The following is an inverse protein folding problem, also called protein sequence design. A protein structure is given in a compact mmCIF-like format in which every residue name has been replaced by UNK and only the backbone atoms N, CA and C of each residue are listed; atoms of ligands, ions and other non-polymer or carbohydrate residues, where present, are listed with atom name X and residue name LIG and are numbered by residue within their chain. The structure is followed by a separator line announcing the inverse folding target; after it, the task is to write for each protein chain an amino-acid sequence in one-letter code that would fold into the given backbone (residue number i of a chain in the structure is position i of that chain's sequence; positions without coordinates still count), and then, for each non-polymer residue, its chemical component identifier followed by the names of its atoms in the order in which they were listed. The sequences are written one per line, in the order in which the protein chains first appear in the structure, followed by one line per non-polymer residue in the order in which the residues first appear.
data_IF_922497362242
#
_entry.id   IF_922497362242
#
_cell.length_a   1.000
_cell.length_b   1.000
_cell.length_c   1.000
_cell.angle_alpha   90.00
_cell.angle_beta   90.00
_cell.angle_gamma   90.00
#
_symmetry.space_group_name_H-M   'P 1'
#
loop_
_entity.id
_entity.type
_entity.pdbx_description
1 polymer ?
#
# COMPACT_ATOMS: atom_id res chain seq x y z
N UNK A 1 -64.69 -35.51 -29.81
CA UNK A 1 -63.94 -35.14 -28.27
C UNK A 1 -62.40 -35.25 -28.64
N UNK A 2 -61.68 -34.31 -28.98
CA UNK A 2 -60.62 -33.33 -29.01
C UNK A 2 -59.70 -33.36 -27.95
N UNK A 3 -58.86 -34.25 -27.85
CA UNK A 3 -57.71 -33.98 -26.24
C UNK A 3 -56.85 -33.19 -26.79
N UNK A 4 -56.16 -31.85 -26.00
CA UNK A 4 -55.77 -31.10 -25.83
C UNK A 4 -54.58 -31.61 -25.04
N UNK A 5 -53.03 -32.28 -25.42
CA UNK A 5 -52.42 -31.76 -24.48
C UNK A 5 -51.36 -30.61 -24.32
N UNK A 6 -50.94 -29.81 -22.97
CA UNK A 6 -50.40 -29.27 -22.98
C UNK A 6 -49.13 -29.50 -22.42
N UNK A 7 -47.85 -29.33 -23.47
CA UNK A 7 -46.33 -29.21 -22.81
C UNK A 7 -45.82 -27.97 -21.95
N UNK A 8 -45.79 -28.51 -20.78
CA UNK A 8 -45.11 -27.37 -19.68
C UNK A 8 -43.01 -27.60 -20.11
N UNK A 9 -42.92 -26.35 -20.75
CA UNK A 9 -41.57 -25.93 -20.69
C UNK A 9 -40.97 -25.29 -19.83
N UNK A 10 -40.63 -26.14 -18.82
CA UNK A 10 -39.74 -26.14 -17.51
C UNK A 10 -38.48 -24.99 -18.10
N UNK A 11 -38.49 -23.59 -17.67
CA UNK A 11 -37.05 -22.59 -17.73
C UNK A 11 -36.74 -23.24 -16.36
N UNK A 12 -35.44 -23.98 -16.36
CA UNK A 12 -34.41 -23.75 -15.94
C UNK A 12 -33.95 -22.35 -14.50
N UNK A 13 -33.94 -22.11 -13.55
CA UNK A 13 -33.37 -21.09 -12.98
C UNK A 13 -31.81 -20.75 -13.34
N UNK A 14 -31.79 -19.39 -14.44
CA UNK A 14 -30.46 -19.51 -14.49
C UNK A 14 -29.68 -18.79 -12.34
N UNK A 15 -29.10 -19.41 -12.17
CA UNK A 15 -28.38 -19.45 -11.32
C UNK A 15 -27.18 -18.11 -11.41
N UNK A 16 -28.08 -16.91 -10.49
CA UNK A 16 -27.19 -15.96 -10.89
C UNK A 16 -26.16 -16.00 -9.58
N UNK A 17 -25.15 -16.33 -9.63
CA UNK A 17 -23.98 -15.83 -8.83
C UNK A 17 -23.89 -14.35 -7.97
N UNK A 18 -24.31 -14.58 -7.12
CA UNK A 18 -23.66 -13.88 -6.18
C UNK A 18 -22.31 -13.25 -5.98
N UNK A 19 -21.81 -12.12 -5.86
CA UNK A 19 -20.39 -11.95 -5.73
C UNK A 19 -20.37 -12.40 -4.43
N UNK A 20 -19.66 -13.43 -4.07
CA UNK A 20 -18.98 -13.88 -2.99
C UNK A 20 -18.00 -11.97 -2.33
N UNK A 21 -18.79 -11.64 -1.18
CA UNK A 21 -17.97 -10.57 -1.21
C UNK A 21 -16.46 -10.50 -1.01
N UNK A 22 -15.59 -9.68 -1.77
CA UNK A 22 -14.17 -10.02 -1.44
C UNK A 22 -13.76 -9.82 0.33
N UNK A 23 -12.97 -10.78 0.58
CA UNK A 23 -11.90 -10.81 1.78
C UNK A 23 -10.97 -9.30 1.55
N UNK A 24 -11.18 -8.53 2.61
CA UNK A 24 -10.15 -7.19 2.56
C UNK A 24 -9.12 -7.80 2.53
N UNK A 25 -8.49 -7.13 1.37
CA UNK A 25 -6.93 -7.56 0.72
C UNK A 25 -6.06 -7.48 2.15
N UNK A 26 -4.88 -8.16 2.16
CA UNK A 26 -3.98 -7.74 3.57
C UNK A 26 -3.17 -7.49 1.73
N UNK A 27 -2.24 -5.80 2.67
CA UNK A 27 -1.44 -5.27 2.00
C UNK A 27 -0.11 -5.99 2.80
N UNK A 28 0.49 -6.87 3.23
CA UNK A 28 1.81 -7.08 4.03
C UNK A 28 1.58 -8.51 3.39
N UNK A 29 0.87 -9.01 3.27
CA UNK A 29 0.60 -10.71 2.09
C UNK A 29 0.18 -10.63 1.08
N UNK A 30 0.53 -12.14 0.34
CA UNK A 30 0.15 -12.01 -0.58
C UNK A 30 -1.26 -13.06 -0.85
N UNK A 31 -2.19 -13.07 -1.37
CA UNK A 31 -3.08 -13.92 -1.62
C UNK A 31 -2.15 -15.30 -1.66
N UNK A 32 -2.68 -16.20 -0.90
CA UNK A 32 -2.29 -17.95 -1.15
C UNK A 32 -2.85 -18.91 -1.92
N UNK A 33 -2.94 -19.64 -2.81
CA UNK A 33 -3.44 -20.41 -3.79
C UNK A 33 -2.13 -20.37 -5.03
N UNK A 34 -3.56 -20.59 -5.69
CA UNK A 34 -3.12 -20.47 -7.52
C UNK A 34 -3.64 -19.09 -7.65
N UNK A 35 -3.02 -18.19 -8.21
CA UNK A 35 -4.16 -16.89 -8.82
C UNK A 35 -3.26 -16.22 -10.17
N UNK A 36 -4.37 -15.73 -10.87
CA UNK A 36 -4.30 -15.21 -11.85
C UNK A 36 -5.07 -13.52 -12.04
N UNK A 37 -3.92 -12.59 -12.50
CA UNK A 37 -4.79 -11.60 -12.66
C UNK A 37 -5.85 -11.61 -13.62
N UNK A 38 -6.38 -10.57 -13.80
CA UNK A 38 -7.99 -10.07 -14.81
C UNK A 38 -8.45 -9.09 -14.51
N UNK A 39 -8.68 -8.32 -15.90
CA UNK A 39 -9.32 -6.68 -15.76
C UNK A 39 -10.14 -7.11 -17.22
N UNK A 40 -11.53 -7.17 -16.81
CA UNK A 40 -12.09 -6.64 -18.23
C UNK A 40 -11.84 -6.36 -19.40
N UNK A 41 -12.11 -6.65 -19.97
CA UNK A 41 -11.83 -6.05 -21.59
C UNK A 41 -10.19 -5.81 -22.20
N UNK A 42 -9.45 -6.22 -20.81
CA UNK A 42 -8.03 -6.21 -21.04
C UNK A 42 -6.96 -7.32 -22.22
N UNK A 43 -6.31 -7.75 -22.97
CA UNK A 43 -5.57 -8.13 -23.86
C UNK A 43 -4.72 -8.23 -22.74
N UNK A 44 -3.95 -9.94 -23.62
CA UNK A 44 -2.53 -10.29 -22.80
C UNK A 44 -1.80 -9.26 -23.69
N UNK A 45 -1.29 -8.75 -24.17
CA UNK A 45 -0.35 -7.92 -24.37
C UNK A 45 -0.07 -6.65 -23.07
N UNK A 46 -1.72 -6.39 -22.56
CA UNK A 46 -1.70 -5.47 -21.26
C UNK A 46 -1.64 -5.74 -20.20
N UNK A 47 -1.61 -7.16 -19.87
CA UNK A 47 -1.40 -8.15 -18.79
C UNK A 47 0.17 -8.38 -18.56
N UNK A 48 0.81 -8.51 -19.68
CA UNK A 48 2.26 -8.95 -19.85
C UNK A 48 2.94 -7.96 -19.39
N UNK A 49 2.33 -6.94 -20.12
CA UNK A 49 3.09 -5.36 -19.88
C UNK A 49 2.70 -5.00 -18.40
N UNK A 50 1.64 -4.99 -17.97
CA UNK A 50 1.55 -4.57 -16.41
C UNK A 50 2.34 -5.65 -15.40
N UNK A 51 2.23 -6.64 -15.59
CA UNK A 51 3.02 -8.19 -14.82
C UNK A 51 4.40 -7.83 -14.82
N UNK A 52 5.04 -7.62 -15.61
CA UNK A 52 6.52 -7.02 -16.17
C UNK A 52 6.82 -5.90 -15.60
N UNK A 53 6.32 -5.13 -15.58
CA UNK A 53 6.14 -3.44 -14.74
C UNK A 53 6.21 -3.77 -13.13
N UNK A 54 4.92 -4.49 -13.04
CA UNK A 54 4.99 -4.77 -11.84
C UNK A 54 5.74 -5.74 -10.52
N UNK A 55 6.29 -6.43 -11.44
CA UNK A 55 7.21 -7.04 -10.97
C UNK A 55 8.96 -6.34 -11.12
N UNK A 56 8.72 -5.91 -12.00
CA UNK A 56 9.95 -4.63 -11.59
C UNK A 56 10.25 -4.44 -10.69
N UNK A 57 9.06 -3.39 -9.77
CA UNK A 57 8.49 -2.73 -8.71
C UNK A 57 9.10 -3.83 -7.53
N UNK A 58 8.29 -4.78 -7.52
CA UNK A 58 8.30 -5.43 -6.76
C UNK A 58 9.74 -6.18 -6.18
N UNK A 59 10.31 -6.76 -7.24
CA UNK A 59 11.89 -7.43 -7.36
C UNK A 59 12.64 -6.16 -6.51
N UNK A 60 12.18 -4.82 -5.68
CA UNK A 60 12.65 -4.38 -5.16
C UNK A 60 12.56 -4.25 -3.57
N UNK A 61 11.92 -4.80 -3.12
CA UNK A 61 11.02 -5.04 -1.90
C UNK A 61 11.73 -5.46 -0.91
N UNK A 62 12.48 -5.36 -0.02
CA UNK A 62 13.55 -6.18 1.23
C UNK A 62 12.35 -6.48 2.47
N UNK A 63 12.26 -7.67 2.79
CA UNK A 63 11.84 -8.48 3.92
C UNK A 63 11.78 -7.99 5.20
N UNK A 64 11.00 -7.23 6.17
CA UNK A 64 11.30 -6.33 7.27
C UNK A 64 12.44 -6.98 8.36
N UNK A 65 12.24 -8.78 7.87
CA UNK A 65 13.72 -9.33 9.11
C UNK A 65 14.76 -9.36 8.71
N UNK A 66 15.17 -9.00 7.07
CA UNK A 66 16.58 -8.51 6.47
C UNK A 66 16.50 -7.02 6.66
N UNK A 67 15.45 -6.24 7.02
CA UNK A 67 15.90 -4.71 6.95
C UNK A 67 16.31 -4.55 8.43
N UNK A 68 15.86 -5.65 9.76
CA UNK A 68 15.90 -5.74 10.94
C UNK A 68 17.52 -6.49 11.35
N UNK A 69 17.46 -7.81 10.85
CA UNK A 69 18.77 -8.27 10.89
C UNK A 69 20.27 -7.99 10.12
N UNK A 70 19.96 -7.23 9.17
CA UNK A 70 21.23 -6.57 8.61
C UNK A 70 22.37 -5.65 9.34
N UNK A 71 21.67 -4.97 11.13
CA UNK A 71 22.21 -4.21 11.93
C UNK A 71 22.68 -5.77 13.09
N UNK A 72 22.61 -6.62 12.69
CA UNK A 72 23.09 -7.81 13.77
C UNK A 72 25.18 -8.36 12.88
N UNK A 73 25.68 -7.05 12.75
CA UNK A 73 26.73 -7.03 11.72
C UNK A 73 27.20 -8.87 11.65
N UNK A 74 27.27 -8.82 10.77
CA UNK A 74 28.32 -10.22 10.00
C UNK A 74 28.84 -11.58 11.03
N UNK A 75 27.27 -12.24 11.28
CA UNK A 75 27.76 -12.92 12.09
C UNK A 75 27.66 -14.54 11.04
N UNK A 76 28.85 -14.92 10.84
CA UNK A 76 29.40 -15.87 9.78
C UNK A 76 28.62 -17.00 10.22
N UNK A 77 27.90 -17.27 11.56
CA UNK A 77 27.24 -18.33 11.99
C UNK A 77 25.90 -18.65 11.62
N UNK A 78 25.21 -17.56 11.19
CA UNK A 78 23.85 -18.07 10.42
C UNK A 78 23.83 -19.36 9.98
N UNK A 79 23.52 -19.95 10.14
CA UNK A 79 23.28 -21.65 9.24
C UNK A 79 22.58 -21.28 8.44
N UNK A 80 22.17 -22.67 7.54
CA UNK A 80 21.30 -22.81 6.16
C UNK A 80 20.31 -22.49 6.54
N UNK A 81 19.61 -23.07 7.79
CA UNK A 81 18.04 -22.78 8.38
C UNK A 81 17.12 -20.77 8.21
N UNK A 82 18.61 -19.76 8.66
CA UNK A 82 18.29 -19.17 8.82
C UNK A 82 17.85 -17.89 7.11
N UNK A 83 19.03 -18.37 6.41
CA UNK A 83 19.06 -18.20 5.72
C UNK A 83 17.69 -18.40 4.37
N UNK A 84 17.45 -20.00 4.13
CA UNK A 84 16.06 -20.11 3.85
C UNK A 84 14.88 -19.81 4.43
N UNK A 85 14.78 -19.15 5.78
CA UNK A 85 14.33 -18.25 6.26
C UNK A 85 13.52 -16.47 5.66
N UNK A 86 14.65 -15.80 6.04
CA UNK A 86 15.01 -14.80 5.05
C UNK A 86 14.78 -15.02 3.89
N UNK A 87 15.26 -15.81 2.89
CA UNK A 87 14.28 -16.17 1.60
C UNK A 87 12.84 -16.65 0.92
N UNK A 88 12.75 -17.30 2.14
CA UNK A 88 10.98 -17.32 1.98
C UNK A 88 10.01 -16.21 2.37
N UNK A 89 10.88 -15.12 3.41
CA UNK A 89 10.06 -13.86 3.75
C UNK A 89 10.36 -13.30 2.73
N UNK A 90 11.36 -13.28 1.88
CA UNK A 90 11.44 -12.26 0.49
C UNK A 90 10.96 -12.73 -0.41
N UNK A 91 10.76 -14.28 -0.65
CA UNK A 91 9.40 -14.17 -1.53
C UNK A 91 8.38 -13.88 -1.74
N UNK A 92 7.78 -13.85 -0.20
CA UNK A 92 6.64 -13.26 0.16
C UNK A 92 5.97 -12.15 0.07
N UNK A 93 7.24 -11.15 0.68
CA UNK A 93 7.10 -9.87 0.18
C UNK A 93 7.25 -9.19 -1.15
N UNK A 94 7.47 -9.76 -2.20
CA UNK A 94 7.85 -9.66 -3.34
C UNK A 94 6.27 -9.99 -3.86
N UNK A 95 5.95 -11.60 -3.93
CA UNK A 95 4.70 -11.64 -4.42
C UNK A 95 3.49 -10.55 -3.67
N UNK A 96 3.44 -10.48 -2.40
CA UNK A 96 2.95 -9.52 -2.19
C UNK A 96 2.51 -8.01 -2.43
N UNK A 97 3.70 -7.70 -2.88
CA UNK A 97 4.25 -5.95 -3.91
C UNK A 97 3.78 -6.42 -4.91
N UNK A 98 4.17 -7.79 -5.85
CA UNK A 98 3.46 -7.81 -7.21
C UNK A 98 1.97 -7.75 -7.20
N UNK A 99 1.36 -8.48 -6.37
CA UNK A 99 -0.05 -8.06 -6.13
C UNK A 99 -0.72 -7.23 -5.59
N UNK A 100 -0.12 -6.09 -4.96
CA UNK A 100 -0.67 -5.02 -5.03
C UNK A 100 -0.06 -4.14 -5.88
N UNK A 101 0.81 -4.04 -6.81
CA UNK A 101 0.86 -2.97 -7.81
C UNK A 101 -0.31 -3.48 -8.54
N UNK A 102 -0.60 -4.94 -9.56
CA UNK A 102 -1.41 -5.29 -10.00
C UNK A 102 -3.02 -4.70 -9.49
N UNK A 103 -3.75 -5.07 -8.32
CA UNK A 103 -4.21 -4.51 -7.71
C UNK A 103 -4.80 -3.07 -7.76
N UNK A 104 -3.71 -2.15 -7.65
CA UNK A 104 -3.57 -1.00 -7.80
C UNK A 104 -3.95 -0.19 -9.43
N UNK A 105 -3.35 -0.97 -9.96
CA UNK A 105 -3.29 -0.99 -11.35
C UNK A 105 -4.71 -1.53 -11.87
N UNK A 106 -5.57 -1.69 -10.84
CA UNK A 106 -7.31 -1.94 -11.61
C UNK A 106 -7.07 -3.24 -12.01
N UNK A 107 -6.09 -4.57 -11.79
CA UNK A 107 -6.11 -5.80 -11.67
C UNK A 107 -6.73 -6.35 -10.48
N UNK A 108 -7.82 -7.41 -11.15
CA UNK A 108 -8.69 -8.30 -10.01
C UNK A 108 -7.35 -9.61 -9.63
N UNK A 109 -7.57 -9.77 -8.55
CA UNK A 109 -6.79 -11.30 -8.26
C UNK A 109 -7.89 -12.32 -8.38
N UNK A 110 -7.79 -13.50 -8.97
CA UNK A 110 -8.80 -14.61 -9.30
C UNK A 110 -7.89 -15.64 -8.76
N UNK A 111 -8.55 -16.16 -8.06
CA UNK A 111 -8.21 -17.86 -7.21
C UNK A 111 -8.80 -19.00 -7.95
N UNK A 112 -7.87 -19.81 -8.49
CA UNK A 112 -8.35 -21.18 -9.31
C UNK A 112 -8.40 -22.41 -8.25
N UNK A 113 -9.06 -23.30 -8.47
CA UNK A 113 -8.74 -24.45 -8.21
C UNK A 113 -7.41 -25.17 -7.99
N UNK A 114 -7.25 -25.39 -6.44
CA UNK A 114 -5.98 -26.42 -6.26
C UNK A 114 -5.55 -27.09 -6.87
N UNK A 115 -6.34 -28.26 -7.68
CA UNK A 115 -6.18 -29.47 -8.69
C UNK A 115 -5.58 -28.76 -9.77
N UNK A 116 -6.05 -27.88 -10.13
CA UNK A 116 -6.03 -27.38 -11.57
C UNK A 116 -5.26 -26.01 -11.67
N UNK A 117 -5.01 -25.52 -10.56
CA UNK A 117 -3.72 -24.72 -10.31
C UNK A 117 -2.30 -25.21 -10.31
N UNK A 118 -2.24 -26.43 -9.30
CA UNK A 118 -1.10 -27.22 -9.24
C UNK A 118 -0.98 -27.57 -10.56
N UNK A 119 -1.51 -28.69 -11.78
CA UNK A 119 -1.12 -28.65 -13.08
C UNK A 119 -0.52 -27.91 -13.95
N UNK A 120 -1.31 -26.60 -13.65
CA UNK A 120 -1.31 -25.57 -14.57
C UNK A 120 0.56 -24.72 -14.50
N UNK A 121 0.60 -24.97 -13.32
CA UNK A 121 2.08 -24.36 -12.43
C UNK A 121 3.17 -25.41 -12.54
N UNK A 122 2.68 -26.65 -13.34
CA UNK A 122 3.30 -27.59 -13.82
C UNK A 122 4.19 -27.56 -15.11
N UNK A 123 2.98 -26.38 -15.64
CA UNK A 123 3.66 -26.35 -17.48
C UNK A 123 4.33 -25.39 -17.93
N UNK A 124 4.58 -25.47 -19.20
CA UNK A 124 5.71 -24.15 -19.52
C UNK A 124 5.24 -22.85 -19.91
N UNK A 125 6.12 -21.94 -19.92
CA UNK A 125 5.33 -20.73 -19.89
C UNK A 125 4.56 -20.24 -20.83
N UNK A 126 4.77 -20.77 -22.29
CA UNK A 126 3.94 -20.97 -23.20
C UNK A 126 2.86 -21.52 -23.58
N UNK A 127 2.11 -22.54 -22.55
CA UNK A 127 1.05 -23.32 -22.33
C UNK A 127 0.37 -22.44 -21.00
N UNK A 128 0.93 -21.97 -20.06
CA UNK A 128 -0.14 -20.77 -19.02
C UNK A 128 -0.32 -19.40 -19.64
N UNK A 129 0.72 -19.06 -20.44
CA UNK A 129 0.12 -18.16 -21.51
C UNK A 129 -1.05 -18.06 -22.09
N UNK A 130 -0.92 -19.60 -23.23
CA UNK A 130 -2.42 -20.22 -23.94
C UNK A 130 -3.62 -20.50 -23.27
N UNK A 131 -3.01 -20.59 -21.80
CA UNK A 131 -4.37 -20.59 -20.70
C UNK A 131 -4.91 -19.91 -20.52
N UNK A 132 -4.36 -18.53 -20.05
CA UNK A 132 -4.45 -17.66 -19.71
C UNK A 132 -5.01 -16.54 -21.01
N UNK A 133 -5.31 -16.91 -22.56
CA UNK A 133 -5.62 -16.45 -23.23
C UNK A 133 -7.16 -16.35 -23.14
N UNK A 134 -7.57 -15.33 -23.49
CA UNK A 134 -9.13 -14.76 -23.30
C UNK A 134 -9.61 -14.69 -21.73
N UNK A 135 -8.69 -15.53 -20.61
CA UNK A 135 -9.24 -15.49 -19.23
C UNK A 135 -8.92 -13.69 -18.79
N UNK A 136 -7.43 -13.26 -19.24
CA UNK A 136 -7.04 -12.05 -18.82
C UNK A 136 -7.91 -10.61 -18.97
N UNK A 137 -8.61 -11.03 -19.91
CA UNK A 137 -9.90 -9.85 -20.35
C UNK A 137 -11.23 -10.40 -20.18
N UNK A 138 -11.96 -11.30 -19.69
CA UNK A 138 -12.76 -11.74 -19.28
C UNK A 138 -13.77 -10.74 -18.07
N UNK A 139 -14.85 -10.59 -18.52
CA UNK A 139 -16.10 -10.00 -18.01
C UNK A 139 -16.09 -10.69 -16.43
N UNK A 140 -16.18 -11.92 -16.65
CA UNK A 140 -16.77 -12.96 -15.90
C UNK A 140 -15.25 -14.32 -15.85
N UNK A 141 -14.28 -14.05 -14.79
CA UNK A 141 -13.34 -14.85 -14.94
C UNK A 141 -13.42 -16.31 -14.59
N UNK A 142 -13.02 -17.39 -14.98
CA UNK A 142 -12.73 -18.48 -14.66
C UNK A 142 -12.04 -18.52 -13.42
N UNK A 143 -13.16 -18.92 -12.05
CA UNK A 143 -12.61 -18.42 -10.65
C UNK A 143 -13.16 -17.79 -9.68
N UNK A 144 -12.47 -17.53 -8.21
CA UNK A 144 -12.97 -16.59 -7.58
C UNK A 144 -11.97 -15.45 -7.54
N UNK A 145 -12.94 -14.46 -7.68
CA UNK A 145 -12.52 -12.96 -7.54
C UNK A 145 -12.19 -12.53 -6.08
N UNK A 146 -11.13 -13.08 -5.45
CA UNK A 146 -10.49 -12.53 -4.45
C UNK A 146 -10.55 -11.81 -3.28
N UNK A 147 -9.73 -10.55 -4.45
CA UNK A 147 -9.13 -9.28 -4.27
C UNK A 147 -9.56 -8.17 -5.42
N UNK A 148 -9.79 -7.06 -4.99
CA UNK A 148 -9.74 -5.84 -5.70
C UNK A 148 -9.44 -4.16 -5.42
N UNK A 149 -9.25 -3.74 -6.11
CA UNK A 149 -8.73 -2.34 -5.60
C UNK A 149 -9.71 -1.64 -4.46
N UNK A 150 -9.90 -2.19 -2.85
CA UNK A 150 -10.72 -0.87 -2.01
C UNK A 150 -9.64 0.16 -1.60
N UNK A 151 -8.86 0.87 -1.60
CA UNK A 151 -8.10 1.26 -0.97
C UNK A 151 -7.26 0.32 0.73
N UNK A 152 -7.14 -0.83 0.48
CA UNK A 152 -7.08 -1.66 1.24
C UNK A 152 -6.56 -1.32 2.43
N UNK A 153 -4.91 -0.51 2.65
CA UNK A 153 -4.35 -0.02 3.72
C UNK A 153 -5.45 0.66 4.41
N UNK A 154 -6.15 1.37 4.02
CA UNK A 154 -7.15 2.55 4.97
C UNK A 154 -7.73 1.45 5.79
N UNK A 155 -7.74 -0.26 5.24
CA UNK A 155 -9.17 -0.29 6.46
C UNK A 155 -8.60 -0.90 7.42
N UNK A 156 -8.89 -0.76 8.57
CA UNK A 156 -9.06 -1.77 10.18
C UNK A 156 -8.50 -2.82 9.82
N UNK A 157 -9.15 -3.27 9.00
CA UNK A 157 -8.89 -5.01 8.93
C UNK A 157 -7.89 -5.71 8.20
N UNK A 158 -7.34 -4.99 7.45
CA UNK A 158 -6.37 -4.80 6.73
C UNK A 158 -5.14 -5.38 7.24
N UNK A 159 -3.83 -6.11 7.02
CA UNK A 159 -2.96 -6.24 7.58
C UNK A 159 -1.95 -5.47 7.04
N UNK A 160 -1.14 -4.52 7.98
CA UNK A 160 -0.49 -3.52 6.94
C UNK A 160 0.99 -3.85 7.43
N UNK A 161 1.43 -4.76 8.51
CA UNK A 161 2.73 -5.46 8.71
C UNK A 161 2.83 -6.71 8.58
N UNK A 162 3.68 -7.71 8.04
CA UNK A 162 3.48 -8.65 8.87
C UNK A 162 5.21 -9.47 8.53
N UNK A 163 5.98 -9.83 9.75
CA UNK A 163 7.87 -9.93 9.58
C UNK A 163 7.66 -11.61 8.88
N UNK A 164 6.52 -12.15 8.94
CA UNK A 164 6.68 -13.62 8.69
C UNK A 164 5.63 -13.79 7.11
N UNK A 165 5.75 -12.99 6.50
CA UNK A 165 4.22 -13.37 5.38
C UNK A 165 4.77 -14.72 5.00
N UNK A 166 3.21 -15.52 4.42
CA UNK A 166 3.45 -16.54 3.92
C UNK A 166 3.16 -16.44 2.19
N UNK A 167 3.59 -17.51 1.71
CA UNK A 167 3.85 -17.89 -0.15
C UNK A 167 3.23 -19.08 -0.05
N UNK A 168 2.96 -19.10 -1.79
CA UNK A 168 3.23 -21.04 -2.87
C UNK A 168 4.55 -20.12 -3.62
N UNK A 169 5.25 -21.23 -4.07
CA UNK A 169 6.48 -20.64 -5.18
C UNK A 169 5.62 -20.24 -6.32
N UNK A 170 4.63 -21.21 -6.51
CA UNK A 170 4.17 -21.41 -8.14
C UNK A 170 2.79 -21.01 -7.99
N UNK A 171 2.45 -20.39 -7.04
CA UNK A 171 1.12 -19.35 -6.80
C UNK A 171 0.91 -18.24 -8.24
N UNK A 172 1.69 -18.15 -8.55
CA UNK A 172 1.24 -16.93 -9.53
C UNK A 172 1.20 -17.27 -11.04
N UNK A 173 0.36 -17.63 -11.77
CA UNK A 173 0.26 -17.87 -12.95
C UNK A 173 0.57 -16.86 -13.98
N UNK A 174 -0.20 -15.46 -13.59
CA UNK A 174 0.65 -14.70 -14.17
C UNK A 174 1.68 -14.18 -14.36
N UNK A 175 2.65 -14.47 -13.07
CA UNK A 175 4.10 -13.89 -13.25
C UNK A 175 4.60 -14.92 -14.29
N UNK A 176 4.49 -16.35 -14.20
CA UNK A 176 4.96 -17.79 -15.10
C UNK A 176 4.60 -17.39 -16.36
N UNK A 177 3.18 -16.68 -16.57
CA UNK A 177 2.83 -16.84 -18.66
C UNK A 177 4.02 -15.41 -18.84
N UNK A 178 3.50 -13.99 -18.06
CA UNK A 178 4.47 -13.13 -18.70
C UNK A 178 5.54 -12.77 -18.62
N UNK A 179 6.38 -13.85 -17.82
CA UNK A 179 7.67 -13.45 -17.59
C UNK A 179 8.83 -14.86 -17.12
N UNK A 180 8.10 -15.93 -17.45
CA UNK A 180 8.43 -17.29 -17.68
C UNK A 180 9.48 -17.10 -16.02
N UNK A 181 9.23 -16.35 -14.72
CA UNK A 181 9.88 -16.78 -13.57
C UNK A 181 8.57 -16.71 -12.80
N UNK A 182 8.65 -17.63 -11.56
CA UNK A 182 7.60 -18.13 -10.53
C UNK A 182 8.26 -17.36 -9.16
N UNK A 183 8.27 -17.19 -8.22
CA UNK A 183 8.15 -17.08 -6.65
C UNK A 183 9.41 -17.30 -6.66
N UNK A 184 9.41 -18.88 -6.67
CA UNK A 184 10.88 -19.32 -6.21
C UNK A 184 12.21 -19.13 -6.91
N UNK A 185 12.36 -18.43 -7.96
CA UNK A 185 13.11 -17.66 -8.29
C UNK A 185 13.96 -16.01 -8.03
N UNK A 186 13.24 -15.63 -6.73
CA UNK A 186 13.22 -14.40 -5.91
C UNK A 186 14.61 -15.11 -5.23
N UNK A 187 15.65 -14.10 -5.21
CA UNK A 187 16.74 -13.99 -4.58
C UNK A 187 16.46 -12.71 -4.02
N UNK A 188 17.07 -13.24 -2.27
CA UNK A 188 16.97 -11.68 -1.66
C UNK A 188 18.37 -10.66 -2.01
N UNK A 189 17.69 -9.56 -2.47
CA UNK A 189 18.31 -8.02 -2.82
C UNK A 189 19.36 -8.03 -0.87
N UNK A 190 20.60 -8.13 -0.88
CA UNK A 190 21.07 -7.34 0.23
C UNK A 190 20.87 -6.23 0.25
N UNK A 191 20.14 -5.39 0.92
CA UNK A 191 20.81 -4.06 0.98
C UNK A 191 21.33 -3.59 1.91
N UNK A 192 22.20 -2.64 1.68
CA UNK A 192 23.33 -2.26 2.78
C UNK A 192 22.53 -1.08 3.55
N UNK A 193 22.65 -1.60 5.12
CA UNK A 193 21.75 -1.38 6.48
C UNK A 193 22.13 0.23 5.77
N UNK A 194 20.58 1.13 5.78
CA UNK A 194 20.63 2.03 6.22
C UNK A 194 20.75 2.46 7.59
N UNK A 195 21.47 3.00 8.87
CA UNK A 195 21.82 3.07 9.89
C UNK A 195 20.16 4.26 9.94
N UNK A 196 19.08 3.20 11.03
CA UNK A 196 18.31 4.49 11.65
C UNK A 196 19.10 5.43 12.48
N UNK A 197 19.81 5.80 11.77
CA UNK A 197 20.75 7.60 12.43
C UNK A 197 20.08 8.89 12.53
N UNK A 198 18.59 8.61 12.10
CA UNK A 198 17.29 9.63 12.27
C UNK A 198 17.60 9.90 14.27
N UNK A 199 18.09 10.01 14.91
CA UNK A 199 17.52 10.58 15.91
C UNK A 199 16.48 11.73 15.14
N UNK A 200 15.39 11.67 15.10
CA UNK A 200 14.19 12.63 14.56
C UNK A 200 14.51 13.66 15.69
N UNK A 201 14.48 14.76 15.18
CA UNK A 201 14.58 16.59 15.30
C UNK A 201 13.61 15.94 16.75
N UNK A 202 13.80 16.60 17.85
CA UNK A 202 12.79 17.20 18.95
C UNK A 202 11.67 17.82 18.50
N UNK A 203 10.27 16.89 18.78
CA UNK A 203 9.20 17.56 18.18
C UNK A 203 9.02 19.07 18.71
N UNK A 204 8.95 19.80 18.66
CA UNK A 204 8.64 21.49 18.84
C UNK A 204 7.26 21.74 20.03
N UNK A 205 7.94 22.13 20.86
CA UNK A 205 6.17 22.62 22.03
C UNK A 205 6.03 23.52 21.25
N UNK A 206 4.22 23.61 21.61
CA UNK A 206 3.68 25.27 20.81
C UNK A 206 4.09 26.35 21.40
N UNK A 207 4.98 26.96 22.49
CA UNK A 207 5.82 27.91 22.09
C UNK A 207 7.02 28.72 21.68
N UNK A 208 7.43 27.57 21.29
CA UNK A 208 8.84 27.20 19.89
C UNK A 208 8.26 27.65 18.61
N UNK A 209 6.79 27.58 18.23
CA UNK A 209 6.41 28.05 16.79
C UNK A 209 6.71 29.29 16.64
N UNK A 210 6.62 30.33 17.10
CA UNK A 210 7.13 31.27 16.97
C UNK A 210 8.66 31.95 17.00
N UNK A 211 9.20 30.70 17.24
CA UNK A 211 10.48 30.97 17.03
C UNK A 211 11.32 30.27 15.65
N UNK A 212 10.56 29.52 15.44
CA UNK A 212 10.64 28.79 13.97
C UNK A 212 11.05 29.98 12.43
N UNK A 213 12.55 30.60 11.94
CA UNK A 213 12.40 31.12 10.96
C UNK A 213 11.43 31.46 10.23
N UNK A 214 11.25 32.63 9.21
CA UNK A 214 10.40 32.64 8.38
C UNK A 214 10.33 32.41 7.32
N UNK A 215 11.37 31.89 6.70
CA UNK A 215 11.59 30.99 5.45
C UNK A 215 11.30 29.62 5.87
N UNK A 216 10.79 29.23 7.02
CA UNK A 216 10.50 27.87 7.04
C UNK A 216 8.70 27.87 7.03
N UNK A 217 8.66 26.95 7.05
CA UNK A 217 7.32 25.93 7.68
C UNK A 217 7.11 25.21 8.94
N UNK A 218 5.56 25.18 9.50
CA UNK A 218 6.05 24.27 10.54
C UNK A 218 4.33 23.39 9.99
N UNK A 219 4.89 21.92 10.20
CA UNK A 219 3.82 21.25 10.33
C UNK A 219 3.51 19.92 11.44
N UNK A 220 1.77 20.19 11.28
CA UNK A 220 1.62 19.70 12.87
C UNK A 220 0.85 18.54 12.59
N UNK A 221 1.64 17.21 13.18
CA UNK A 221 0.54 16.31 13.06
C UNK A 221 -0.37 15.60 14.46
N UNK A 222 -1.17 14.63 14.27
CA UNK A 222 -1.59 14.11 15.57
C UNK A 222 -1.61 12.71 15.40
N UNK A 223 -0.83 11.86 16.05
CA UNK A 223 -1.82 10.46 15.83
C UNK A 223 -2.81 10.12 16.99
N UNK A 224 -3.93 10.05 17.16
CA UNK A 224 -4.40 9.74 18.38
C UNK A 224 -5.10 8.69 18.95
N UNK A 225 -4.55 7.29 18.05
CA UNK A 225 -4.73 6.23 18.47
C UNK A 225 -3.70 5.48 17.41
N UNK A 226 -3.06 4.27 18.65
CA UNK A 226 -2.41 3.19 17.68
C UNK A 226 -3.02 2.32 17.88
N UNK A 227 -2.38 1.06 17.33
CA UNK A 227 -2.41 -0.20 17.09
C UNK A 227 -1.53 -0.83 18.32
N UNK A 228 -1.94 -1.97 18.61
CA UNK A 228 -0.94 -2.76 20.10
C UNK A 228 0.48 -2.35 19.51
N UNK A 229 1.06 -2.88 19.18
CA UNK A 229 2.03 -3.03 18.14
C UNK A 229 2.84 -1.50 17.38
N UNK A 230 1.68 -0.74 17.50
CA UNK A 230 2.13 0.63 17.38
C UNK A 230 1.91 0.65 15.32
N UNK A 231 1.79 2.19 15.03
CA UNK A 231 1.71 2.66 14.19
C UNK A 231 2.83 3.91 13.75
N UNK A 232 3.52 4.07 12.65
CA UNK A 232 3.99 5.24 12.05
C UNK A 232 3.70 5.67 10.55
N UNK A 233 3.72 7.09 10.58
CA UNK A 233 3.83 7.67 8.98
C UNK A 233 5.29 8.34 8.70
N UNK A 234 5.43 8.34 7.76
CA UNK A 234 6.33 8.90 7.04
C UNK A 234 6.19 10.15 6.28
N UNK A 235 6.56 11.48 6.20
CA UNK A 235 6.33 12.51 5.62
C UNK A 235 7.32 12.93 5.25
N UNK A 236 7.39 12.76 3.75
CA UNK A 236 8.61 13.35 2.93
C UNK A 236 8.11 15.13 2.05
N UNK A 237 9.16 15.42 1.64
CA UNK A 237 9.29 16.71 0.82
C UNK A 237 9.55 15.76 -0.80
N UNK A 238 8.63 16.12 -1.98
CA UNK A 238 9.05 15.68 -3.32
C UNK A 238 10.08 16.14 -3.90
N UNK A 239 10.36 17.55 -3.70
CA UNK A 239 12.06 17.54 -3.92
C UNK A 239 12.84 17.71 -3.34
N UNK A 240 13.28 17.16 -2.19
CA UNK A 240 14.03 16.87 -1.06
C UNK A 240 14.72 15.52 -1.54
N UNK A 241 16.09 15.90 -1.57
CA UNK A 241 17.13 14.65 -1.70
C UNK A 241 16.03 13.20 -1.08
N UNK A 242 16.13 12.32 -1.46
CA UNK A 242 14.58 11.11 -1.09
C UNK A 242 15.47 9.97 -0.28
N UNK A 243 14.74 9.73 0.68
CA UNK A 243 14.56 8.36 1.43
C UNK A 243 16.32 7.84 1.95
N UNK A 244 16.64 8.84 2.88
CA UNK A 244 18.22 8.82 3.19
C UNK A 244 17.73 9.78 4.97
N UNK A 245 18.43 9.44 5.77
CA UNK A 245 18.54 10.27 7.14
C UNK A 245 19.24 11.50 6.24
N UNK A 246 18.44 12.76 6.58
CA UNK A 246 19.21 13.85 6.61
C UNK A 246 20.12 13.93 7.20
N UNK A 247 21.73 14.59 6.52
CA UNK A 247 22.65 15.42 6.90
C UNK A 247 22.18 16.19 8.62
N UNK A 248 23.25 15.98 9.75
CA UNK A 248 22.67 17.16 10.55
C UNK A 248 22.50 18.27 10.27
N UNK A 249 23.22 18.95 9.35
CA UNK A 249 23.19 20.51 8.50
C UNK A 249 22.07 20.24 7.30
N UNK A 250 21.45 19.60 7.50
CA UNK A 250 20.33 20.05 5.76
C UNK A 250 18.76 20.17 6.80
N UNK A 251 17.95 21.09 5.86
CA UNK A 251 16.68 20.98 6.36
C UNK A 251 15.88 19.52 6.33
N UNK A 252 15.21 19.53 6.52
CA UNK A 252 14.08 18.14 7.57
C UNK A 252 14.01 17.78 6.33
N UNK A 253 13.94 16.84 5.35
CA UNK A 253 12.88 16.28 4.07
C UNK A 253 11.96 15.49 4.64
N UNK A 254 12.06 15.07 5.45
CA UNK A 254 11.25 13.69 6.57
C UNK A 254 11.05 13.78 7.68
N UNK A 255 9.72 13.88 7.90
CA UNK A 255 9.44 13.84 9.58
C UNK A 255 8.61 12.63 9.66
N UNK A 256 9.27 12.10 10.48
CA UNK A 256 8.64 10.61 10.74
C UNK A 256 8.03 10.73 12.18
N UNK A 257 6.16 10.44 12.37
CA UNK A 257 4.84 10.63 13.34
C UNK A 257 5.35 8.75 13.57
N UNK A 258 5.20 8.92 14.75
CA UNK A 258 5.40 7.25 15.19
C UNK A 258 4.99 7.34 16.52
N UNK A 259 3.79 6.40 16.85
CA UNK A 259 3.40 5.95 18.14
C UNK A 259 3.25 4.45 18.52
N UNK A 260 3.07 3.92 19.92
CA UNK A 260 3.21 2.71 19.93
C UNK A 260 4.60 2.00 20.77
N UNK A 261 4.68 0.89 21.00
CA UNK A 261 6.00 0.03 22.05
C UNK A 261 6.84 0.89 21.69
N UNK A 262 7.37 0.51 20.59
CA UNK A 262 8.41 1.35 19.83
C UNK A 262 9.03 2.45 20.46
N UNK A 263 7.84 3.83 20.11
CA UNK A 263 7.74 5.13 20.68
C UNK A 263 7.40 5.52 21.91
N UNK A 264 7.30 3.95 22.60
CA UNK A 264 6.18 4.48 24.11
C UNK A 264 5.57 5.36 24.54
N UNK A 265 4.61 5.45 23.29
CA UNK A 265 3.13 6.36 23.69
C UNK A 265 2.34 5.65 22.48
N UNK A 266 0.96 5.68 22.85
CA UNK A 266 -0.37 5.34 22.32
C UNK A 266 -0.69 6.64 21.38
N UNK A 267 -0.62 7.91 21.84
CA UNK A 267 -1.15 8.74 20.94
C UNK A 267 0.15 10.30 21.09
N UNK A 268 -0.24 10.69 20.40
CA UNK A 268 1.22 12.30 20.33
C UNK A 268 1.16 13.23 19.28
N UNK A 269 1.09 14.46 20.00
CA UNK A 269 1.09 15.68 18.71
C UNK A 269 2.97 15.53 18.09
N UNK A 270 3.41 15.42 17.28
CA UNK A 270 4.23 16.14 16.76
C UNK A 270 3.72 17.71 15.83
N UNK A 271 5.11 18.47 16.46
CA UNK A 271 4.97 19.72 15.43
C UNK A 271 6.68 19.53 14.93
N UNK A 272 6.86 20.07 13.67
CA UNK A 272 8.17 20.08 12.92
C UNK A 272 8.09 21.42 12.56
N UNK A 273 9.39 22.04 12.58
CA UNK A 273 10.11 22.92 11.35
C UNK A 273 10.44 22.29 10.16
N UNK A 274 9.41 22.50 8.77
CA UNK A 274 10.03 22.02 7.62
C UNK A 274 10.11 23.31 6.83
N UNK A 275 11.16 22.72 5.56
CA UNK A 275 11.21 23.70 4.42
C UNK A 275 9.74 23.49 3.31
N UNK A 276 9.21 24.67 2.81
CA UNK A 276 7.89 24.77 2.19
C UNK A 276 8.18 24.01 1.10
N UNK A 277 7.11 22.99 0.39
CA UNK A 277 7.07 22.67 -0.66
C UNK A 277 6.09 21.25 -0.47
N UNK A 278 5.78 20.59 -1.62
CA UNK A 278 5.05 19.72 -1.72
C UNK A 278 5.32 18.36 -0.34
N UNK A 279 4.82 18.18 0.31
CA UNK A 279 4.54 16.67 1.73
C UNK A 279 4.11 15.63 0.93
N UNK A 280 4.49 14.43 0.76
CA UNK A 280 4.01 13.50 0.69
C UNK A 280 4.20 12.37 1.96
N UNK A 281 2.73 11.63 2.04
CA UNK A 281 2.64 10.63 3.37
C UNK A 281 3.42 8.99 2.15
N UNK A 282 4.91 8.99 2.65
CA UNK A 282 5.55 8.22 1.48
C UNK A 282 5.56 7.03 2.46
N UNK A 283 5.31 6.25 3.80
CA UNK A 283 5.18 5.41 4.35
C UNK A 283 4.40 5.56 5.10
N UNK A 284 3.37 4.10 5.48
CA UNK A 284 2.22 3.55 6.69
C UNK A 284 2.72 3.03 6.89
N UNK A 285 2.73 2.47 8.22
CA UNK A 285 3.18 1.36 9.12
C UNK A 285 4.49 0.32 8.33
N UNK A 286 5.38 1.34 7.52
CA UNK A 286 6.54 0.19 7.05
C UNK A 286 6.08 0.13 5.41
N UNK A 287 5.01 0.42 5.26
CA UNK A 287 4.62 0.04 3.22
C UNK A 287 5.11 1.54 2.75
N UNK A 288 5.56 1.29 1.60
CA UNK A 288 6.06 2.40 0.63
C UNK A 288 5.08 3.03 0.19
N UNK A 289 4.46 3.72 -0.21
CA UNK A 289 3.30 4.41 -0.92
C UNK A 289 3.73 5.23 -2.34
N UNK A 290 4.41 4.46 -2.84
CA UNK A 290 5.43 5.10 -4.22
C UNK A 290 4.22 4.90 -5.03
N UNK A 291 3.07 3.48 -5.22
CA UNK A 291 2.51 3.92 -6.46
C UNK A 291 0.92 4.89 -6.24
N UNK A 292 1.01 5.58 -5.07
CA UNK A 292 0.00 6.92 -5.56
C UNK A 292 -0.10 7.04 -4.05
N UNK A 293 0.77 8.02 -3.41
CA UNK A 293 0.76 8.62 -2.20
C UNK A 293 -0.22 9.93 -2.00
N UNK A 294 -0.71 10.21 -0.95
CA UNK A 294 -1.11 11.60 -0.67
C UNK A 294 -0.60 12.40 -0.49
N UNK A 295 -0.64 13.86 -0.98
CA UNK A 295 0.32 15.05 -0.65
C UNK A 295 -0.09 16.64 -0.57
N UNK A 296 0.26 17.33 0.17
CA UNK A 296 -0.16 18.58 0.68
C UNK A 296 0.99 19.43 0.02
N UNK A 297 0.68 20.83 -0.01
CA UNK A 297 1.50 21.86 -0.29
C UNK A 297 1.51 22.59 1.05
N UNK A 298 2.49 23.14 1.33
CA UNK A 298 3.33 23.96 2.17
C UNK A 298 4.57 24.95 2.04
N UNK A 299 3.72 26.51 1.92
CA UNK A 299 4.43 27.77 1.74
C UNK A 299 5.06 28.33 2.93
N UNK A 300 6.42 28.98 2.62
CA UNK A 300 6.96 29.59 3.80
C UNK A 300 5.76 30.67 4.90
N UNK A 301 6.27 30.45 6.04
CA UNK A 301 5.57 30.90 7.08
C UNK A 301 4.71 30.31 7.55
N UNK A 302 3.80 29.19 6.98
CA UNK A 302 2.54 28.77 7.18
C UNK A 302 2.88 27.25 7.74
N UNK A 303 1.16 27.55 9.37
CA UNK A 303 1.65 26.54 9.91
C UNK A 303 0.42 25.33 9.64
N UNK A 304 0.67 24.37 8.97
CA UNK A 304 0.23 23.39 8.37
C UNK A 304 -0.61 22.47 9.22
N UNK A 305 -1.74 22.21 9.42
CA UNK A 305 -2.19 20.32 10.37
C UNK A 305 -2.04 19.47 8.81
N UNK A 306 -1.62 18.32 9.34
CA UNK A 306 -1.43 17.60 8.50
C UNK A 306 -2.57 16.21 9.05
N UNK A 307 -3.75 16.60 10.13
CA UNK A 307 -4.25 15.66 10.76
C UNK A 307 -4.00 14.69 11.70
N UNK A 308 -5.01 14.84 12.19
CA UNK A 308 -5.44 13.42 13.22
C UNK A 308 -4.97 12.10 13.01
N UNK A 309 -4.68 11.20 12.45
CA UNK A 309 -4.73 10.00 12.23
C UNK A 309 -5.11 8.86 13.43
N UNK A 310 -6.11 7.99 13.14
CA UNK A 310 -6.50 7.16 14.31
C UNK A 310 -6.25 5.71 13.08
N UNK A 311 -5.18 4.73 13.40
CA UNK A 311 -5.01 3.26 13.43
C UNK A 311 -6.19 2.51 13.44
N UNK A 312 -6.97 2.97 14.38
CA UNK A 312 -8.05 1.84 15.37
C UNK A 312 -9.24 2.33 14.48
N UNK A 313 -9.72 3.39 13.96
CA UNK A 313 -10.41 3.58 12.91
C UNK A 313 -10.68 2.55 11.85
N UNK A 314 -12.09 2.55 11.64
CA UNK A 314 -12.46 1.69 10.52
C UNK A 314 -11.83 2.00 8.94
N UNK A 315 -11.36 2.96 8.81
CA UNK A 315 -10.70 3.26 7.67
C UNK A 315 -9.94 4.61 8.58
N UNK A 316 -9.49 4.26 7.62
CA UNK A 316 -7.85 5.41 7.95
C UNK A 316 -7.94 6.41 7.39
N UNK A 317 -7.78 7.43 7.57
CA UNK A 317 -7.14 9.28 7.15
C UNK A 317 -7.04 10.19 8.00
N UNK A 318 -7.02 11.40 7.47
CA UNK A 318 -6.73 12.45 8.44
C UNK A 318 -7.86 13.07 8.95
N UNK A 319 -8.39 12.78 10.04
CA UNK A 319 -9.13 14.08 10.64
C UNK A 319 -8.59 15.25 10.53
N UNK A 320 -9.10 16.14 9.84
CA UNK A 320 -8.69 17.83 9.56
C UNK A 320 -9.32 18.73 10.26
N UNK A 321 -9.78 18.32 11.46
CA UNK A 321 -10.86 19.48 12.44
C UNK A 321 -9.86 20.36 13.37
N UNK A 322 -9.81 21.32 12.93
CA UNK A 322 -8.95 22.45 13.95
C UNK A 322 -9.17 22.33 15.67
N UNK A 323 -10.21 21.99 15.84
CA UNK A 323 -10.75 22.16 17.45
C UNK A 323 -10.23 21.37 18.38
N UNK A 324 -9.21 20.34 18.32
CA UNK A 324 -8.23 19.52 18.68
C UNK A 324 -6.94 20.67 18.62
N UNK A 325 -6.64 21.41 17.89
CA UNK A 325 -5.23 22.07 17.19
C UNK A 325 -5.46 23.18 18.36
N UNK A 326 -6.16 23.56 18.79
CA UNK A 326 -6.79 25.09 19.27
C UNK A 326 -6.24 24.40 20.91
N UNK A 327 -7.12 23.61 21.48
CA UNK A 327 -7.01 22.98 22.53
C UNK A 327 -5.49 22.92 23.01
N UNK A 328 -4.67 22.04 21.91
CA UNK A 328 -3.53 21.66 22.02
C UNK A 328 -2.16 22.43 22.31
N UNK A 329 -2.47 23.99 21.26
CA UNK A 329 -1.77 24.96 21.29
C UNK A 329 -2.02 26.07 22.86
N UNK A 330 -3.23 26.06 23.14
CA UNK A 330 -3.01 26.16 24.87
C UNK A 330 -3.27 28.02 24.81
N UNK A 331 -3.31 28.88 23.26
CA UNK A 331 -3.07 30.27 23.61
C UNK A 331 -1.97 30.52 23.82
N UNK A 332 -1.14 29.43 23.41
CA UNK A 332 0.04 30.11 23.19
C UNK A 332 0.93 30.31 22.05
N UNK A 333 -0.12 30.14 20.97
CA UNK A 333 0.36 30.25 18.93
C UNK A 333 -1.41 30.84 18.68
N UNK A 334 -1.51 31.57 18.42
CA UNK A 334 -3.12 31.64 17.34
C UNK A 334 -3.28 30.52 16.50
N UNK A 335 -4.62 29.81 16.99
CA UNK A 335 -4.87 28.92 16.23
C UNK A 335 -5.47 28.66 15.10
N UNK A 336 -5.68 30.36 14.65
CA UNK A 336 -6.64 31.00 13.69
C UNK A 336 -5.47 31.12 12.52
N UNK A 337 -4.15 31.06 12.50
CA UNK A 337 -2.58 30.73 12.41
C UNK A 337 -2.72 29.41 11.55
N UNK A 338 -3.44 28.62 11.80
CA UNK A 338 -3.18 26.56 11.52
C UNK A 338 -4.37 27.06 10.56
N UNK A 339 -3.66 26.21 9.18
CA UNK A 339 -4.40 25.74 8.39
C UNK A 339 -4.89 24.32 7.84
N UNK A 340 -6.00 23.55 7.68
CA UNK A 340 -5.69 22.23 7.62
C UNK A 340 -4.75 22.00 6.12
N UNK A 341 -4.61 21.25 6.40
CA UNK A 341 -3.79 20.10 4.51
C UNK A 341 -4.82 20.31 4.17
N UNK A 342 -4.48 20.50 2.85
CA UNK A 342 -5.22 19.95 1.54
C UNK A 342 -5.08 18.75 0.42
N UNK A 343 -5.03 17.65 0.40
CA UNK A 343 -5.06 17.06 -0.25
C UNK A 343 -4.74 16.60 -1.90
N UNK A 344 -4.14 16.11 -2.40
CA UNK A 344 -4.44 15.49 -3.45
C UNK A 344 -3.87 13.82 -3.55
N UNK A 345 -4.36 12.96 -4.57
CA UNK A 345 -4.20 11.45 -4.08
C UNK A 345 -2.89 11.26 -5.17
N UNK A 346 -2.20 10.13 -5.41
CA UNK A 346 -2.00 9.78 -6.55
C UNK A 346 -0.19 10.23 -6.76
N UNK A 347 0.45 10.82 -6.24
CA UNK A 347 1.48 10.94 -6.38
C UNK A 347 2.62 9.51 -6.33
N UNK A 348 2.90 9.72 -7.59
CA UNK A 348 3.62 7.93 -7.63
C UNK A 348 5.48 8.89 -7.21
N UNK A 349 6.14 7.71 -6.27
CA UNK A 349 7.26 8.08 -6.02
C UNK A 349 8.41 6.69 -6.55
N UNK A 350 9.39 6.44 -5.32
CA UNK A 350 10.30 5.24 -5.65
C UNK A 350 10.00 4.15 -4.61
N UNK A 351 10.06 2.95 -5.30
CA UNK A 351 9.46 1.85 -4.89
C UNK A 351 10.87 1.23 -4.46
N UNK A 352 9.86 0.59 -2.78
CA UNK A 352 11.22 -0.05 -2.20
C UNK A 352 10.85 -0.58 -0.89
N UNK A 353 11.44 -1.03 0.32
CA UNK A 353 11.23 -1.54 1.62
C UNK A 353 10.22 -2.58 1.62
N UNK A 354 9.77 -3.12 2.65
CA UNK A 354 8.95 -4.35 2.92
C UNK A 354 7.71 -4.48 1.87
N UNK A 355 6.46 -3.59 1.41
CA UNK A 355 5.93 -3.64 0.63
C UNK A 355 5.51 -2.05 0.01
N UNK A 356 5.29 -2.42 -1.12
CA UNK A 356 4.71 -1.56 -1.98
C UNK A 356 2.98 -1.10 -2.18
N UNK A 357 2.50 -0.24 -2.12
CA UNK A 357 0.95 0.28 -2.22
C UNK A 357 0.66 1.56 -2.54
N UNK A 358 -0.59 1.45 -2.69
CA UNK A 358 -1.04 3.46 -3.20
C UNK A 358 -1.94 3.80 -1.81
N UNK A 359 -2.18 4.88 -1.23
CA UNK A 359 -3.23 5.53 -0.48
C UNK A 359 -3.81 6.68 -0.54
N UNK A 360 -4.81 6.50 -0.68
CA UNK A 360 -6.52 7.77 -1.06
C UNK A 360 -6.79 8.12 0.65
N UNK A 361 -6.71 9.29 0.19
CA UNK A 361 -7.26 10.16 1.17
C UNK A 361 -8.69 10.41 1.09
N UNK A 362 -10.10 10.00 1.52
CA UNK A 362 -11.06 10.10 0.91
C UNK A 362 -11.25 11.65 0.30
N UNK A 363 -11.95 11.67 -0.85
CA UNK A 363 -12.62 12.87 -1.17
C UNK A 363 -11.38 13.90 -1.42
N UNK A 364 -10.07 13.36 -1.71
CA UNK A 364 -8.89 14.20 -2.22
C UNK A 364 -9.24 14.09 -3.84
N UNK A 365 -8.62 15.30 -4.27
CA UNK A 365 -8.68 14.91 -6.52
C UNK A 365 -7.27 14.19 -6.49
N UNK A 366 -7.24 13.63 -7.40
CA UNK A 366 -6.18 12.87 -8.12
C UNK A 366 -5.38 14.32 -8.79
N UNK A 367 -3.77 13.93 -8.39
CA UNK A 367 -2.98 14.42 -9.11
C UNK A 367 -2.93 14.08 -11.09
N UNK A 368 -2.37 15.37 -11.30
CA UNK A 368 -2.75 15.34 -12.90
C UNK A 368 -1.93 13.65 -13.27
N UNK A 369 -2.59 13.40 -14.47
CA UNK A 369 -2.37 11.69 -14.74
C UNK A 369 -2.06 10.56 -14.09
N UNK A 370 -2.61 10.95 -12.89
CA UNK A 370 -2.71 10.03 -12.03
C UNK A 370 -4.04 8.89 -12.83
N UNK A 371 -3.99 7.42 -13.19
CA UNK A 371 -4.96 6.60 -13.73
C UNK A 371 -5.19 5.38 -13.05
N UNK A 372 -4.91 5.45 -11.49
CA UNK A 372 -4.84 3.84 -10.76
C UNK A 372 -5.56 4.20 -9.64
N UNK A 373 -5.55 3.35 -8.70
CA UNK A 373 -6.49 2.99 -7.30
C UNK A 373 -8.01 3.68 -7.70
N UNK A 374 -8.67 4.41 -7.00
CA UNK A 374 -9.70 4.85 -6.82
C UNK A 374 -10.14 5.62 -8.35
N UNK A 375 -9.08 6.17 -9.12
CA UNK A 375 -9.05 6.86 -10.65
C UNK A 375 -8.77 6.26 -11.64
N UNK A 376 -9.13 5.00 -11.29
CA UNK A 376 -8.58 4.00 -12.47
C UNK A 376 -10.11 3.59 -13.34
N UNK A 377 -10.37 3.72 -14.61
CA UNK A 377 -11.64 4.03 -15.07
C UNK A 377 -12.45 2.80 -15.27
N UNK A 378 -12.22 1.12 -14.70
CA UNK A 378 -13.05 0.47 -13.91
C UNK A 378 -13.12 0.52 -12.65
N UNK A 379 -12.93 1.12 -11.86
CA UNK A 379 -13.02 1.49 -10.28
C UNK A 379 -14.40 1.84 -10.17
N UNK A 380 -15.26 2.60 -11.74
CA UNK A 380 -16.48 3.60 -11.30
C UNK A 380 -17.69 2.35 -11.17
N UNK A 381 -17.58 0.85 -10.60
CA UNK A 381 -18.55 -0.07 -10.50
C UNK A 381 -19.40 0.43 -8.93
N UNK A 382 -20.19 1.45 -8.57
CA UNK A 382 -21.12 2.03 -7.82
C UNK A 382 -20.91 3.27 -7.07
N UNK A 383 -21.75 4.46 -7.64
CA UNK A 383 -21.99 5.35 -7.00
C UNK A 383 -23.30 5.52 -6.13
N UNK A 384 -24.11 4.22 -6.08
CA UNK A 384 -25.61 3.88 -5.35
C UNK A 384 -25.34 3.30 -4.40
N UNK A 385 -25.19 3.88 -2.89
CA UNK A 385 -25.40 3.23 -1.70
C UNK A 385 -26.23 4.21 -1.20
N UNK A 386 -27.40 4.73 -1.47
CA UNK A 386 -28.14 5.18 -0.73
C UNK A 386 -28.24 4.39 1.13
N UNK A 387 -27.95 5.09 2.03
CA UNK A 387 -28.77 5.15 3.05
C UNK A 387 -28.99 6.53 3.62
#
# INVERSE_FOLDING_TARGET
MAAFAAALTGASPVATSVPQASRPGDVAEMTLGYTYYNRPGATPASHDADVALCWGEAAKTVSNDELFTAGAGDRPTEGVMVRALVTNYQRSVTGAALENCMVVRGWRVVLIGEAEGRNLAALSQEEVADWLEGRVGAETPDGDIVRVWENDIARRSSRRAEFRPGHKNDGQLSLLAATGKVLADVTPVRSPMQPMSARGRKSLKPEQIASVPEGAAILVVRVANSLKDGGWLLFTRRDGSGSGPPPVDRPLDAALVGVGKTYSKSSGWTIVAVPPGRWEITQLAGINLCLGAPAFEVKPGEVVYAGAFDFTADRLGPDLSLEPVGEMLGGRFPASLVRPAVYSNGWRGHCGDASIYAFEVPDAPFAPGYVWGGNHPSSSADPAGTR
#
